data_IF_223725752212
#
_entry.id   IF_223725752212
#
_cell.length_a   1.000
_cell.length_b   1.000
_cell.length_c   1.000
_cell.angle_alpha   90.00
_cell.angle_beta   90.00
_cell.angle_gamma   90.00
#
_symmetry.space_group_name_H-M   'P 1'
#
loop_
_entity.id
_entity.type
_entity.pdbx_description
1 polymer ?
#
# COMPACT_ATOMS: atom_id res chain seq x y z
N UNK A 1 13.23 28.48 9.81
CA UNK A 1 12.63 27.60 10.58
C UNK A 1 13.33 27.61 12.22
N UNK A 2 12.32 27.83 13.07
CA UNK A 2 13.21 27.33 14.38
C UNK A 2 13.88 25.76 14.72
N UNK A 3 14.75 25.47 15.19
CA UNK A 3 15.51 24.26 15.24
C UNK A 3 14.94 23.55 16.26
N UNK A 4 15.19 22.10 16.17
CA UNK A 4 14.08 21.08 17.31
C UNK A 4 15.22 20.02 17.75
N UNK A 5 15.23 19.94 18.72
CA UNK A 5 15.90 18.68 19.14
C UNK A 5 15.03 17.38 18.67
N UNK A 6 15.62 16.04 18.29
CA UNK A 6 14.94 14.63 17.76
C UNK A 6 15.95 14.09 18.30
N UNK A 7 14.84 13.08 19.17
CA UNK A 7 15.08 11.94 20.02
C UNK A 7 15.24 10.67 19.47
N UNK A 8 15.85 9.54 19.49
CA UNK A 8 15.80 8.48 19.05
C UNK A 8 16.01 7.32 20.33
N UNK A 9 15.23 6.84 20.36
CA UNK A 9 14.65 5.46 21.22
C UNK A 9 14.60 4.03 21.18
N UNK A 10 15.39 3.29 21.68
CA UNK A 10 15.69 1.86 21.10
C UNK A 10 15.40 0.73 22.35
N UNK A 11 14.97 -0.30 22.18
CA UNK A 11 14.78 -1.11 23.23
C UNK A 11 15.68 -2.30 22.54
N UNK A 12 16.89 -2.56 22.99
CA UNK A 12 17.57 -3.94 22.88
C UNK A 12 17.65 -5.09 23.86
N UNK A 13 17.37 -6.30 23.40
CA UNK A 13 17.26 -7.63 24.21
C UNK A 13 18.04 -8.25 23.97
N UNK A 14 19.01 -8.71 24.99
CA UNK A 14 19.86 -9.58 25.07
C UNK A 14 19.60 -10.99 25.69
N UNK A 15 19.95 -12.14 25.10
CA UNK A 15 20.19 -13.43 25.78
C UNK A 15 21.38 -13.62 27.03
N UNK A 16 20.80 -13.79 28.10
CA UNK A 16 21.74 -13.57 29.24
C UNK A 16 23.06 -14.84 29.21
N UNK A 17 23.22 -16.15 28.05
CA UNK A 17 23.96 -16.96 27.96
C UNK A 17 25.67 -16.18 27.38
N UNK A 18 25.41 -15.08 27.47
CA UNK A 18 26.68 -14.49 26.81
C UNK A 18 27.31 -13.92 28.26
N UNK A 19 28.16 -13.98 29.01
CA UNK A 19 28.61 -12.82 30.31
C UNK A 19 29.54 -11.45 29.14
N UNK A 20 29.12 -11.33 28.58
CA UNK A 20 28.96 -9.85 27.35
C UNK A 20 27.72 -8.70 28.03
N UNK A 21 28.35 -8.04 27.96
CA UNK A 21 27.02 -6.58 28.31
C UNK A 21 25.87 -6.60 29.62
N UNK A 22 26.74 -6.92 30.50
CA UNK A 22 26.38 -6.80 32.12
C UNK A 22 25.42 -6.03 32.92
N UNK A 23 26.35 -4.37 32.37
CA UNK A 23 25.84 -3.27 32.74
C UNK A 23 25.62 -2.31 31.06
N UNK A 24 24.93 -1.03 31.97
CA UNK A 24 24.91 0.13 31.42
C UNK A 24 26.89 0.08 30.22
N UNK A 25 27.65 0.73 31.31
CA UNK A 25 28.32 0.47 30.59
C UNK A 25 29.56 -0.31 30.01
N UNK A 26 28.86 -1.84 29.98
CA UNK A 26 29.55 -2.50 29.03
C UNK A 26 28.77 -2.17 27.96
N UNK A 27 27.62 -1.40 27.81
CA UNK A 27 27.10 -1.64 26.34
C UNK A 27 27.76 -0.17 25.85
N UNK A 28 27.93 0.91 26.53
CA UNK A 28 28.94 1.90 25.87
C UNK A 28 30.17 1.55 25.80
N UNK A 29 31.05 0.65 26.24
CA UNK A 29 31.97 0.19 25.53
C UNK A 29 31.94 -0.49 24.18
N UNK A 30 30.61 -1.05 24.30
CA UNK A 30 30.61 -1.83 23.05
C UNK A 30 30.14 -0.71 21.78
N UNK A 31 29.48 0.03 22.18
CA UNK A 31 29.71 1.24 20.76
C UNK A 31 30.86 2.41 20.85
N UNK A 32 31.52 2.46 21.63
CA UNK A 32 32.65 2.72 21.49
C UNK A 32 34.02 2.21 20.50
N UNK A 33 33.36 1.01 20.71
CA UNK A 33 34.33 -0.08 19.84
C UNK A 33 33.82 0.70 18.20
N UNK A 34 32.97 1.35 17.70
CA UNK A 34 32.91 1.70 16.38
C UNK A 34 33.53 3.18 16.41
N UNK A 35 34.50 3.17 14.93
CA UNK A 35 35.47 3.90 15.27
C UNK A 35 34.95 4.88 14.89
N UNK A 36 34.02 5.05 14.15
CA UNK A 36 32.83 6.39 13.75
C UNK A 36 31.99 6.71 14.70
N UNK A 37 31.89 5.91 16.04
CA UNK A 37 31.24 7.22 17.18
C UNK A 37 31.93 7.72 18.31
N UNK A 38 32.43 8.48 18.43
CA UNK A 38 33.38 9.13 19.24
C UNK A 38 32.00 9.55 20.63
N UNK A 39 32.50 8.53 21.98
CA UNK A 39 31.90 8.97 22.65
C UNK A 39 32.55 9.43 23.77
N UNK A 40 32.21 10.30 24.44
CA UNK A 40 33.22 10.92 25.64
C UNK A 40 32.20 11.27 26.92
N UNK A 41 33.10 10.94 27.88
CA UNK A 41 32.25 11.55 28.89
C UNK A 41 32.02 12.63 29.28
N UNK A 42 30.91 13.45 29.02
CA UNK A 42 31.01 15.11 30.00
C UNK A 42 30.09 15.19 31.20
N UNK A 43 31.06 15.16 32.23
CA UNK A 43 30.44 15.15 33.69
C UNK A 43 29.63 13.85 33.83
N UNK A 44 28.25 13.95 34.01
CA UNK A 44 27.49 12.89 34.42
C UNK A 44 26.56 12.09 33.62
N UNK A 45 26.97 12.51 32.19
CA UNK A 45 26.43 11.89 30.52
C UNK A 45 27.67 11.23 29.87
N UNK A 46 26.73 10.32 28.96
CA UNK A 46 27.72 10.12 27.79
C UNK A 46 27.73 10.81 26.52
N UNK A 47 28.54 11.93 25.62
CA UNK A 47 28.19 12.19 24.69
C UNK A 47 28.58 11.82 23.39
N UNK A 48 28.02 11.64 22.22
CA UNK A 48 28.49 11.48 21.15
C UNK A 48 28.95 12.50 19.92
N UNK A 49 29.69 12.44 19.73
CA UNK A 49 30.25 13.56 18.90
C UNK A 49 30.02 13.01 17.44
N UNK A 50 29.26 13.36 16.12
CA UNK A 50 28.89 12.52 15.24
C UNK A 50 28.94 13.94 14.19
N UNK A 51 29.66 14.55 12.68
CA UNK A 51 29.54 14.78 11.75
C UNK A 51 29.89 16.57 12.74
N UNK A 52 30.28 16.86 13.57
CA UNK A 52 29.87 18.78 14.25
C UNK A 52 29.33 18.31 14.77
N UNK A 53 27.89 17.66 15.37
CA UNK A 53 26.48 17.75 16.29
C UNK A 53 26.80 16.98 17.44
N UNK A 54 26.81 17.25 18.55
CA UNK A 54 26.86 16.51 19.56
C UNK A 54 25.46 16.09 19.98
N UNK A 55 25.88 15.15 20.76
CA UNK A 55 24.08 13.80 20.91
C UNK A 55 24.41 13.29 22.70
N UNK A 56 23.78 13.54 23.17
CA UNK A 56 23.37 12.66 24.44
C UNK A 56 23.18 11.23 24.33
N UNK A 57 23.60 10.60 24.91
CA UNK A 57 23.67 8.84 24.83
C UNK A 57 23.59 8.49 26.07
N UNK A 58 22.05 8.07 26.51
CA UNK A 58 21.59 7.60 28.18
C UNK A 58 21.25 6.09 27.82
N UNK A 59 21.81 5.24 28.55
CA UNK A 59 21.27 3.43 28.60
C UNK A 59 21.22 3.82 29.73
N UNK A 60 20.03 2.41 30.06
CA UNK A 60 19.25 2.24 30.97
C UNK A 60 19.03 0.45 31.09
N UNK A 61 19.37 -0.01 32.07
CA UNK A 61 19.01 -1.23 31.94
C UNK A 61 17.57 -1.39 32.48
N UNK A 62 16.90 -2.12 31.98
CA UNK A 62 15.02 -2.80 33.11
C UNK A 62 15.08 -3.81 33.32
N UNK A 63 14.47 -4.22 34.15
CA UNK A 63 14.25 -5.33 34.71
C UNK A 63 13.05 -6.10 33.81
N UNK A 64 14.03 -7.10 33.40
CA UNK A 64 13.03 -8.18 32.39
C UNK A 64 12.32 -9.52 33.69
N UNK A 65 10.96 -9.87 33.30
CA UNK A 65 10.42 -10.84 33.87
C UNK A 65 11.18 -12.14 33.76
N UNK A 66 11.56 -12.29 32.85
CA UNK A 66 12.46 -13.74 32.52
C UNK A 66 13.66 -13.22 32.51
N UNK A 67 14.56 -13.64 33.79
CA UNK A 67 15.96 -13.52 33.64
C UNK A 67 16.63 -14.63 33.12
N UNK A 68 16.29 -14.94 31.77
CA UNK A 68 17.00 -15.12 30.51
C UNK A 68 17.72 -13.99 29.90
N UNK A 69 17.01 -12.94 29.66
CA UNK A 69 17.32 -12.05 28.84
C UNK A 69 17.36 -10.68 29.57
N UNK A 70 18.33 -9.94 29.19
CA UNK A 70 18.54 -8.46 29.78
C UNK A 70 18.08 -6.96 28.62
N UNK A 71 17.18 -6.52 28.97
CA UNK A 71 16.72 -5.46 28.23
C UNK A 71 17.38 -3.88 28.59
N UNK A 72 17.67 -2.93 27.90
CA UNK A 72 18.47 -1.82 27.87
C UNK A 72 17.83 -1.00 26.99
N UNK A 73 17.12 0.41 27.36
CA UNK A 73 16.93 1.12 26.55
C UNK A 73 18.03 1.99 26.40
N UNK A 74 17.95 3.05 24.49
CA UNK A 74 18.63 3.30 25.14
C UNK A 74 18.08 4.72 24.10
N UNK A 75 18.23 5.76 24.78
CA UNK A 75 17.96 7.42 24.53
C UNK A 75 19.13 7.97 23.52
N UNK A 76 18.96 8.55 22.66
CA UNK A 76 19.89 9.40 21.90
C UNK A 76 19.39 10.62 21.18
N UNK A 77 19.78 11.62 21.90
CA UNK A 77 19.36 13.40 21.57
C UNK A 77 20.18 14.32 21.41
N UNK A 78 19.83 14.95 20.54
CA UNK A 78 20.85 15.92 19.70
C UNK A 78 20.60 17.66 20.56
N UNK A 79 22.10 17.96 21.53
CA UNK A 79 22.48 18.71 22.34
C UNK A 79 21.85 20.24 21.75
N UNK A 80 22.46 20.55 20.50
CA UNK A 80 21.94 21.96 19.85
C UNK A 80 21.00 22.00 18.86
N UNK A 81 19.93 22.74 18.69
CA UNK A 81 18.30 22.84 17.95
C UNK A 81 19.30 22.62 16.63
N UNK A 82 18.41 21.68 15.47
CA UNK A 82 19.26 21.09 14.41
C UNK A 82 18.07 21.93 13.47
N UNK A 83 18.16 22.41 12.72
CA UNK A 83 17.39 23.70 11.54
C UNK A 83 17.30 22.70 10.37
N UNK A 84 18.57 22.73 9.95
CA UNK A 84 19.03 22.48 8.26
C UNK A 84 18.95 21.39 8.23
N UNK A 85 18.58 20.82 6.43
CA UNK A 85 18.54 19.68 6.03
C UNK A 85 19.82 18.75 6.66
N UNK A 86 20.88 19.48 5.88
CA UNK A 86 22.24 18.98 6.33
C UNK A 86 22.33 17.81 7.78
N UNK A 87 22.03 18.73 8.55
CA UNK A 87 22.49 18.60 10.26
C UNK A 87 21.05 17.64 10.36
N UNK A 88 19.89 17.62 9.99
CA UNK A 88 19.01 16.22 9.79
C UNK A 88 19.27 15.17 9.06
N UNK A 89 20.31 14.81 8.29
CA UNK A 89 20.70 13.87 7.53
C UNK A 89 21.78 13.38 8.94
N UNK A 90 22.77 14.15 9.33
CA UNK A 90 23.65 14.06 10.18
C UNK A 90 23.16 13.29 11.67
N UNK A 91 22.05 12.97 12.02
CA UNK A 91 20.88 12.78 12.87
C UNK A 91 20.63 11.43 12.14
N UNK A 92 20.15 11.34 11.27
CA UNK A 92 19.32 10.03 10.10
C UNK A 92 21.12 9.09 10.27
N UNK A 93 21.84 9.76 9.58
CA UNK A 93 23.37 8.54 9.80
C UNK A 93 23.18 8.43 10.92
N UNK A 94 23.72 9.29 12.02
CA UNK A 94 23.88 8.52 13.58
C UNK A 94 23.17 7.67 13.71
N UNK A 95 21.59 7.87 13.29
CA UNK A 95 20.80 6.19 14.10
C UNK A 95 21.01 4.82 13.29
N UNK A 96 21.17 5.51 11.99
CA UNK A 96 21.83 3.70 11.23
C UNK A 96 22.85 3.35 11.38
N UNK A 97 24.16 4.61 11.82
CA UNK A 97 25.28 4.07 12.66
C UNK A 97 25.66 3.25 13.94
N UNK A 98 24.35 3.68 14.91
CA UNK A 98 24.10 3.21 15.75
C UNK A 98 23.43 1.48 15.72
N UNK A 99 22.25 1.89 15.29
CA UNK A 99 21.32 0.82 14.60
C UNK A 99 22.47 -0.42 14.55
N UNK A 100 23.16 -0.25 13.75
CA UNK A 100 24.40 -1.05 12.47
C UNK A 100 25.22 -1.62 13.62
N UNK A 101 25.64 -0.58 14.55
CA UNK A 101 27.14 -1.55 15.44
C UNK A 101 26.27 -2.22 16.76
N UNK A 102 24.70 -2.10 17.03
CA UNK A 102 24.06 -3.18 17.78
C UNK A 102 24.11 -4.18 17.61
N UNK A 103 23.48 -4.19 15.83
CA UNK A 103 22.86 -5.60 15.29
C UNK A 103 24.22 -6.52 15.04
N UNK A 104 26.02 -5.70 15.06
CA UNK A 104 26.83 -6.53 14.94
C UNK A 104 26.89 -7.44 16.28
N UNK A 105 26.43 -6.96 17.23
CA UNK A 105 26.28 -7.73 18.94
C UNK A 105 25.22 -8.95 18.26
N UNK A 106 25.85 -9.99 18.04
CA UNK A 106 24.96 -11.47 17.32
C UNK A 106 24.17 -11.89 19.09
N UNK A 107 23.12 -12.48 18.88
CA UNK A 107 21.81 -12.69 19.76
C UNK A 107 21.12 -11.50 20.43
N UNK A 108 21.27 -10.42 19.49
CA UNK A 108 20.39 -9.14 19.72
C UNK A 108 19.20 -9.11 19.41
N UNK A 109 17.92 -8.39 20.10
CA UNK A 109 16.67 -8.14 19.75
C UNK A 109 16.51 -6.49 19.77
N UNK A 110 16.55 -5.60 18.66
CA UNK A 110 16.41 -4.32 18.74
C UNK A 110 15.30 -3.76 18.21
N UNK A 111 14.83 -3.28 18.59
CA UNK A 111 13.06 -2.76 18.48
C UNK A 111 13.50 -0.92 18.76
N UNK A 112 12.64 -0.22 17.42
CA UNK A 112 12.94 1.25 17.68
C UNK A 112 11.18 1.68 18.25
N UNK A 113 11.16 2.38 19.62
CA UNK A 113 10.03 2.70 20.59
C UNK A 113 9.67 4.44 19.73
N UNK A 114 10.63 5.34 19.49
CA UNK A 114 10.76 5.86 19.19
C UNK A 114 11.87 6.77 18.03
N UNK A 115 11.59 7.62 17.20
CA UNK A 115 12.33 8.42 16.57
C UNK A 115 11.76 9.52 15.65
N UNK A 116 12.29 10.48 16.41
CA UNK A 116 11.33 11.84 16.03
C UNK A 116 11.33 12.41 14.78
N UNK A 117 12.58 12.27 14.06
CA UNK A 117 13.04 12.55 12.96
C UNK A 117 12.44 11.91 11.62
N UNK A 118 12.14 10.36 11.90
CA UNK A 118 11.20 10.09 10.69
C UNK A 118 9.69 9.73 11.11
N UNK A 119 9.11 10.44 12.18
CA UNK A 119 8.30 10.71 12.73
C UNK A 119 7.99 12.02 12.06
N UNK A 120 9.12 13.42 11.96
CA UNK A 120 9.09 14.69 11.02
C UNK A 120 8.73 14.29 9.76
N UNK A 121 9.21 13.29 9.14
CA UNK A 121 9.71 12.77 7.81
C UNK A 121 7.91 12.10 7.75
N UNK A 122 7.15 11.42 8.17
CA UNK A 122 6.01 10.90 8.16
C UNK A 122 5.04 11.65 7.85
N UNK A 123 5.16 12.83 8.80
CA UNK A 123 4.12 14.10 8.79
C UNK A 123 4.40 14.91 7.82
N UNK A 124 5.50 15.17 7.20
CA UNK A 124 5.43 16.01 6.18
C UNK A 124 5.05 14.99 4.59
N UNK A 125 5.27 13.93 4.57
CA UNK A 125 4.96 12.50 3.74
C UNK A 125 3.69 12.71 3.39
N UNK A 126 2.60 12.47 4.92
CA UNK A 126 1.56 12.64 4.51
C UNK A 126 0.71 13.59 4.17
N UNK A 127 1.31 15.06 4.47
CA UNK A 127 0.81 16.07 3.93
C UNK A 127 0.68 16.03 2.21
N UNK A 128 2.01 15.35 1.71
CA UNK A 128 1.70 15.44 0.25
C UNK A 128 0.48 14.01 -0.36
N UNK A 129 0.98 13.21 0.49
CA UNK A 129 -0.27 12.43 -0.46
C UNK A 129 -1.76 12.71 0.21
N UNK A 130 -1.94 13.56 1.45
CA UNK A 130 -3.31 14.30 1.35
C UNK A 130 -3.76 15.14 -0.24
N UNK A 131 -2.90 15.83 0.23
CA UNK A 131 -3.28 17.17 -0.93
C UNK A 131 -3.17 16.07 -2.67
N UNK A 132 -2.52 15.15 -3.15
CA UNK A 132 -2.65 14.49 -4.44
C UNK A 132 -4.17 13.48 -4.39
N UNK A 133 -4.60 13.09 -3.23
CA UNK A 133 -5.70 12.20 -3.03
C UNK A 133 -6.86 13.17 -3.36
N UNK A 134 -6.80 14.70 -2.67
CA UNK A 134 -8.09 15.75 -2.66
C UNK A 134 -8.08 15.73 -4.37
N UNK A 135 -6.71 16.20 -4.74
CA UNK A 135 -6.89 16.63 -6.53
C UNK A 135 -7.59 15.62 -6.87
N UNK A 136 -6.99 14.17 -7.11
CA UNK A 136 -7.80 12.81 -7.92
C UNK A 136 -9.21 12.89 -7.71
N UNK A 137 -9.34 13.42 -6.09
CA UNK A 137 -11.05 13.48 -5.73
C UNK A 137 -11.96 14.02 -6.75
N UNK A 138 -11.18 15.41 -6.48
CA UNK A 138 -11.53 16.62 -7.71
C UNK A 138 -11.68 16.30 -9.05
N UNK A 139 -10.84 15.48 -9.52
CA UNK A 139 -10.89 15.49 -10.95
C UNK A 139 -11.79 14.60 -11.29
N UNK A 140 -11.94 13.43 -10.36
CA UNK A 140 -12.92 12.56 -10.42
C UNK A 140 -14.32 13.22 -10.50
N UNK A 141 -15.02 13.81 -9.66
CA UNK A 141 -15.75 15.28 -9.02
C UNK A 141 -16.62 15.66 -9.81
N UNK A 142 -15.13 16.71 -10.50
CA UNK A 142 -15.77 17.36 -12.04
C UNK A 142 -16.39 16.35 -12.95
N UNK A 143 -14.82 15.68 -13.35
CA UNK A 143 -15.60 14.48 -14.56
C UNK A 143 -17.14 14.22 -14.40
N UNK A 144 -16.85 13.30 -13.75
CA UNK A 144 -18.07 12.73 -13.41
C UNK A 144 -19.34 13.80 -12.81
N UNK A 145 -19.33 14.73 -12.50
CA UNK A 145 -20.99 15.44 -12.20
C UNK A 145 -20.83 16.10 -13.82
N UNK A 146 -19.89 16.66 -14.60
CA UNK A 146 -20.13 17.61 -15.26
C UNK A 146 -20.52 16.85 -16.95
N UNK A 147 -19.59 15.67 -17.11
CA UNK A 147 -19.76 14.99 -18.58
C UNK A 147 -20.69 13.26 -18.50
N UNK A 148 -20.64 13.17 -17.20
CA UNK A 148 -21.45 12.16 -16.75
C UNK A 148 -22.89 12.21 -15.80
N UNK A 149 -22.79 13.36 -15.57
CA UNK A 149 -24.56 13.80 -14.57
C UNK A 149 -24.24 13.42 -13.75
N UNK A 150 -25.22 13.58 -12.87
CA UNK A 150 -25.50 13.31 -10.99
C UNK A 150 -26.13 11.53 -10.70
N UNK A 151 -26.55 11.29 -12.10
CA UNK A 151 -27.56 10.30 -11.59
C UNK A 151 -26.89 8.46 -11.20
N UNK A 152 -25.66 8.58 -11.59
CA UNK A 152 -24.67 7.67 -11.48
C UNK A 152 -24.31 7.21 -10.04
N UNK A 153 -24.35 8.04 -9.33
CA UNK A 153 -24.20 8.04 -7.40
C UNK A 153 -25.81 7.01 -7.37
N UNK A 154 -26.57 7.34 -7.51
CA UNK A 154 -27.96 6.73 -7.05
C UNK A 154 -28.15 5.41 -7.43
N UNK A 155 -27.23 5.25 -8.63
CA UNK A 155 -27.32 3.92 -8.74
C UNK A 155 -26.15 3.14 -8.64
N UNK A 156 -25.12 3.72 -7.85
CA UNK A 156 -23.46 3.19 -7.50
C UNK A 156 -23.76 3.01 -5.43
N UNK A 157 -24.34 3.78 -5.32
CA UNK A 157 -23.97 3.64 -3.62
C UNK A 157 -24.41 2.44 -3.20
N UNK A 158 -23.52 1.47 -2.77
CA UNK A 158 -23.90 0.39 -1.75
C UNK A 158 -24.81 1.26 -0.18
N UNK A 159 -25.60 0.46 -0.36
CA UNK A 159 -26.63 0.66 0.79
C UNK A 159 -26.62 0.57 1.92
N UNK A 160 -25.77 -0.05 2.54
CA UNK A 160 -24.85 -0.17 3.65
C UNK A 160 -24.11 1.21 3.99
N UNK A 161 -23.14 1.99 3.05
CA UNK A 161 -22.64 2.78 3.30
C UNK A 161 -24.27 3.85 3.65
N UNK A 162 -25.39 4.22 2.82
CA UNK A 162 -26.53 4.66 3.08
C UNK A 162 -26.85 4.87 4.55
N UNK A 163 -26.57 3.23 5.44
CA UNK A 163 -27.49 2.98 6.24
C UNK A 163 -26.24 3.35 7.34
N UNK A 164 -25.05 3.37 7.05
CA UNK A 164 -23.93 4.18 7.90
C UNK A 164 -24.09 5.46 8.63
N UNK A 165 -24.62 6.38 7.82
CA UNK A 165 -24.82 7.86 7.87
C UNK A 165 -26.34 7.94 9.15
N UNK A 166 -26.05 8.31 10.56
CA UNK A 166 -26.86 8.26 11.87
C UNK A 166 -27.60 9.41 11.99
N UNK A 167 -27.37 10.70 10.37
CA UNK A 167 -28.01 11.59 10.55
C UNK A 167 -29.25 11.82 9.56
N UNK A 168 -30.14 11.85 9.93
CA UNK A 168 -31.72 12.30 9.18
C UNK A 168 -31.27 13.17 8.64
N UNK A 169 -31.32 14.30 8.90
CA UNK A 169 -31.13 15.66 8.14
C UNK A 169 -30.12 15.37 7.30
N UNK A 170 -29.06 14.93 7.46
CA UNK A 170 -27.75 14.53 6.30
C UNK A 170 -28.55 14.29 4.98
N UNK A 171 -29.44 12.53 5.39
CA UNK A 171 -30.08 12.06 4.13
C UNK A 171 -30.62 12.77 3.15
N UNK A 172 -30.80 14.07 2.93
CA UNK A 172 -31.10 14.76 1.73
C UNK A 172 -29.83 15.24 1.05
N UNK A 173 -29.28 16.30 1.54
CA UNK A 173 -27.74 16.06 0.91
C UNK A 173 -26.84 15.12 1.13
N UNK A 174 -26.96 14.28 1.43
CA UNK A 174 -25.73 13.21 1.65
C UNK A 174 -25.73 12.25 0.65
N UNK A 175 -26.96 12.49 -0.57
CA UNK A 175 -26.30 11.96 -1.55
C UNK A 175 -25.43 12.46 -2.67
N UNK A 176 -24.23 13.26 -1.72
CA UNK A 176 -23.35 13.63 -2.77
C UNK A 176 -22.65 12.97 -3.28
N UNK A 177 -21.64 13.64 -4.17
CA UNK A 177 -20.73 13.08 -5.19
C UNK A 177 -19.29 12.90 -3.94
N UNK A 178 -19.64 13.99 -3.25
CA UNK A 178 -18.18 14.22 -2.02
C UNK A 178 -18.11 13.27 -0.95
N UNK A 179 -19.39 12.77 -0.71
CA UNK A 179 -19.19 12.01 0.93
C UNK A 179 -19.13 10.88 -0.04
N UNK A 180 -19.77 10.07 -1.23
CA UNK A 180 -19.27 8.86 -1.57
C UNK A 180 -17.39 8.91 -2.21
N UNK A 181 -17.04 9.76 -2.81
CA UNK A 181 -15.54 9.65 -2.81
C UNK A 181 -14.85 9.90 -1.68
N UNK A 182 -14.98 10.64 -0.82
CA UNK A 182 -14.44 10.61 0.20
C UNK A 182 -14.11 9.42 1.60
N UNK A 183 -15.04 8.63 1.40
CA UNK A 183 -15.01 6.67 1.60
C UNK A 183 -14.45 6.33 0.71
N UNK A 184 -14.05 6.48 -0.20
CA UNK A 184 -13.58 5.87 -1.28
C UNK A 184 -11.99 5.43 -0.93
N UNK A 185 -11.34 4.51 -0.70
CA UNK A 185 -9.60 4.10 -0.59
C UNK A 185 -9.19 5.01 -1.44
N UNK A 186 -8.00 5.41 -1.35
CA UNK A 186 -6.73 5.80 -2.25
C UNK A 186 -7.34 4.86 -3.77
N UNK A 187 -6.46 4.01 -3.13
CA UNK A 187 -5.78 3.28 -4.74
C UNK A 187 -7.41 3.06 -4.95
N UNK A 188 -8.64 3.11 -5.24
CA UNK A 188 -9.93 2.59 -6.00
C UNK A 188 -10.19 3.73 -6.92
N UNK A 189 -9.51 4.96 -5.81
CA UNK A 189 -9.52 6.21 -7.36
C UNK A 189 -9.17 6.14 -8.37
N UNK A 190 -7.85 5.39 -8.56
CA UNK A 190 -7.42 5.15 -9.57
C UNK A 190 -8.27 4.37 -10.76
N UNK A 191 -8.87 3.58 -9.95
CA UNK A 191 -9.92 2.34 -10.42
C UNK A 191 -10.66 3.30 -11.65
N UNK A 192 -11.06 4.38 -10.95
CA UNK A 192 -12.35 5.20 -11.87
C UNK A 192 -11.79 5.88 -12.99
N UNK A 193 -10.36 6.00 -13.36
CA UNK A 193 -10.04 6.43 -14.55
C UNK A 193 -9.43 5.27 -15.17
N UNK A 194 -8.13 4.70 -14.83
CA UNK A 194 -7.87 3.58 -15.65
C UNK A 194 -8.25 1.42 -15.63
N UNK A 195 -9.03 1.59 -14.75
CA UNK A 195 -9.60 0.61 -15.13
C UNK A 195 -10.38 0.15 -16.64
N UNK A 196 -9.80 -0.95 -17.01
CA UNK A 196 -10.61 -1.37 -19.30
C UNK A 196 -11.88 -2.01 -18.90
N UNK A 197 -12.19 -1.39 -19.53
CA UNK A 197 -14.26 -1.60 -20.34
C UNK A 197 -14.00 -1.92 -21.36
N UNK A 198 -14.52 -3.21 -21.70
CA UNK A 198 -15.33 -3.77 -22.98
C UNK A 198 -16.68 -2.64 -22.99
N UNK A 199 -16.32 -1.75 -24.35
CA UNK A 199 -18.24 -1.12 -24.36
C UNK A 199 -18.84 -1.73 -25.53
N UNK A 200 -18.12 -2.97 -26.27
CA UNK A 200 -18.86 -3.98 -27.11
C UNK A 200 -19.42 -5.41 -26.42
N UNK A 201 -20.74 -5.87 -26.17
CA UNK A 201 -20.59 -7.20 -25.45
C UNK A 201 -20.21 -8.14 -26.42
N UNK A 202 -19.55 -9.42 -25.51
CA UNK A 202 -19.19 -10.52 -26.33
C UNK A 202 -20.18 -11.22 -27.58
N UNK A 203 -21.45 -11.05 -27.44
CA UNK A 203 -22.45 -11.40 -28.11
C UNK A 203 -21.97 -10.70 -29.64
N UNK A 204 -21.89 -9.11 -29.67
CA UNK A 204 -21.83 -8.46 -30.74
C UNK A 204 -20.54 -8.89 -31.85
N UNK A 205 -19.49 -9.31 -30.86
CA UNK A 205 -18.32 -10.01 -31.44
C UNK A 205 -18.52 -10.97 -32.40
N UNK A 206 -19.59 -12.17 -31.91
CA UNK A 206 -19.52 -12.92 -32.19
C UNK A 206 -20.69 -12.85 -33.90
N UNK A 207 -21.15 -11.87 -33.29
CA UNK A 207 -22.04 -11.12 -34.73
C UNK A 207 -21.04 -10.88 -35.71
N UNK A 208 -20.17 -10.11 -35.14
CA UNK A 208 -19.45 -9.21 -36.28
C UNK A 208 -18.51 -10.57 -37.20
N UNK A 209 -18.25 -11.50 -36.31
CA UNK A 209 -17.16 -12.18 -36.62
C UNK A 209 -18.10 -13.63 -37.12
N UNK A 210 -19.37 -14.14 -37.47
CA UNK A 210 -19.81 -14.55 -37.91
C UNK A 210 -21.01 -13.55 -38.98
N UNK A 211 -20.49 -12.58 -39.54
CA UNK A 211 -21.14 -11.69 -40.36
C UNK A 211 -20.26 -12.05 -42.18
N UNK A 212 -21.35 -12.53 -43.38
CA UNK A 212 -20.69 -13.58 -44.14
C UNK A 212 -19.58 -12.50 -45.46
N UNK A 213 -19.14 -11.16 -44.72
CA UNK A 213 -17.98 -10.69 -45.27
C UNK A 213 -16.70 -11.64 -45.36
N UNK A 214 -16.07 -11.40 -46.43
CA UNK A 214 -15.30 -12.20 -46.67
C UNK A 214 -13.56 -10.98 -46.20
N UNK A 215 -14.03 -10.38 -45.68
CA UNK A 215 -12.97 -9.16 -45.13
C UNK A 215 -13.67 -8.73 -43.75
N UNK A 216 -12.46 -8.97 -42.69
CA UNK A 216 -13.03 -8.29 -41.37
C UNK A 216 -12.77 -7.22 -41.11
N UNK A 217 -13.78 -5.90 -40.73
CA UNK A 217 -13.03 -4.58 -40.64
C UNK A 217 -12.36 -4.52 -39.31
N UNK A 218 -11.02 -4.38 -39.51
CA UNK A 218 -10.51 -4.36 -38.33
C UNK A 218 -10.46 -3.14 -37.53
N UNK A 219 -10.78 -2.23 -37.75
CA UNK A 219 -10.99 -0.86 -36.78
C UNK A 219 -12.08 -1.36 -35.77
N UNK A 220 -13.30 -2.25 -36.75
CA UNK A 220 -14.79 -2.43 -35.48
C UNK A 220 -14.08 -3.33 -34.57
N UNK A 221 -12.88 -4.12 -34.74
CA UNK A 221 -12.57 -4.92 -33.81
C UNK A 221 -11.82 -4.20 -32.74
N UNK A 222 -10.97 -2.81 -33.05
CA UNK A 222 -10.00 -1.78 -32.07
C UNK A 222 -11.15 -1.40 -30.89
N UNK A 223 -12.32 -1.35 -31.41
CA UNK A 223 -13.78 -1.00 -30.12
C UNK A 223 -13.91 -1.87 -29.55
N UNK A 224 -13.37 -3.65 -29.46
CA UNK A 224 -13.85 -4.22 -28.43
C UNK A 224 -12.37 -4.46 -27.44
N UNK A 225 -11.41 -3.98 -27.90
CA UNK A 225 -10.07 -3.86 -26.82
C UNK A 225 -10.45 -2.76 -25.86
N UNK A 226 -10.63 -3.50 -24.48
CA UNK A 226 -10.68 -2.82 -23.40
C UNK A 226 -10.16 -1.14 -23.12
N UNK A 227 -10.55 0.04 -22.80
CA UNK A 227 -9.89 0.96 -22.69
C UNK A 227 -10.55 1.32 -21.68
N UNK A 228 -9.50 2.12 -21.03
CA UNK A 228 -10.29 3.14 -19.57
C UNK A 228 -10.63 4.36 -19.96
N UNK A 229 -11.26 4.59 -19.05
CA UNK A 229 -11.90 6.04 -18.96
C UNK A 229 -10.57 7.14 -19.42
N UNK A 230 -9.36 7.09 -18.81
CA UNK A 230 -8.41 7.78 -19.05
C UNK A 230 -7.85 7.42 -20.63
N UNK A 231 -8.06 6.14 -21.16
CA UNK A 231 -7.78 6.55 -22.48
C UNK A 231 -8.23 6.93 -23.79
N UNK A 232 -9.74 6.63 -23.30
CA UNK A 232 -11.13 7.34 -24.17
C UNK A 232 -11.38 8.27 -24.38
N UNK A 233 -11.13 9.54 -22.82
CA UNK A 233 -11.47 10.73 -22.69
C UNK A 233 -10.18 11.76 -22.30
N UNK A 234 -9.08 11.24 -21.57
CA UNK A 234 -8.18 12.26 -21.13
C UNK A 234 -7.19 11.93 -22.05
N UNK A 235 -6.43 11.07 -22.07
CA UNK A 235 -5.43 10.42 -23.35
C UNK A 235 -5.39 11.50 -24.79
N UNK A 236 -6.21 11.58 -25.47
CA UNK A 236 -6.64 12.21 -26.34
C UNK A 236 -6.12 13.71 -26.47
N UNK A 237 -6.76 14.20 -25.36
CA UNK A 237 -6.84 14.96 -25.18
C UNK A 237 -5.73 16.49 -24.35
N UNK A 238 -4.75 15.28 -23.02
CA UNK A 238 -3.59 15.79 -22.28
C UNK A 238 -2.43 15.73 -22.85
N UNK A 239 -2.34 14.59 -24.29
CA UNK A 239 -1.33 14.25 -25.07
C UNK A 239 -1.50 15.22 -26.34
N UNK A 240 -0.90 15.19 -27.23
CA UNK A 240 -0.17 16.22 -28.16
C UNK A 240 -0.78 14.93 -29.07
N UNK A 241 -1.77 15.23 -29.91
CA UNK A 241 -1.84 14.25 -31.42
C UNK A 241 -0.03 13.60 -32.15
N UNK A 242 0.51 14.56 -31.95
CA UNK A 242 2.29 14.05 -32.81
C UNK A 242 3.21 13.28 -31.22
N UNK A 243 2.25 12.92 -30.05
CA UNK A 243 3.00 12.22 -29.38
C UNK A 243 2.37 10.44 -29.92
N UNK A 244 3.25 9.67 -29.81
CA UNK A 244 3.26 8.35 -30.60
C UNK A 244 2.30 7.72 -29.03
N UNK A 245 2.11 6.67 -29.91
CA UNK A 245 0.26 5.66 -29.16
C UNK A 245 1.49 4.72 -28.00
N UNK A 246 2.80 3.91 -28.10
CA UNK A 246 3.81 3.77 -27.24
C UNK A 246 3.87 4.69 -25.87
N UNK A 247 4.35 5.78 -26.60
CA UNK A 247 5.14 7.39 -25.33
C UNK A 247 3.32 7.27 -24.48
N UNK A 248 2.52 7.59 -24.84
CA UNK A 248 1.08 7.94 -24.38
C UNK A 248 1.25 6.09 -23.51
N UNK A 249 1.21 5.21 -23.81
CA UNK A 249 0.55 4.13 -23.24
C UNK A 249 1.99 3.56 -22.04
N UNK A 250 2.96 4.20 -22.41
CA UNK A 250 4.11 4.55 -21.28
C UNK A 250 3.94 5.35 -20.20
N UNK A 251 3.66 6.75 -20.62
CA UNK A 251 3.16 7.59 -19.92
C UNK A 251 2.02 7.26 -18.88
N UNK A 252 0.76 6.73 -19.33
CA UNK A 252 -0.43 6.16 -18.23
C UNK A 252 0.10 5.02 -17.68
N UNK A 253 1.11 3.68 -18.15
CA UNK A 253 1.43 3.20 -17.12
C UNK A 253 2.58 3.91 -15.74
N UNK A 254 3.15 4.66 -16.46
CA UNK A 254 3.65 5.56 -15.00
C UNK A 254 3.29 5.94 -14.42
N UNK A 255 1.78 6.61 -14.18
CA UNK A 255 1.05 7.10 -13.64
C UNK A 255 0.27 6.32 -12.67
N UNK A 256 -0.03 5.35 -13.17
CA UNK A 256 -1.02 3.83 -12.29
C UNK A 256 0.40 3.42 -11.62
N UNK A 257 1.73 3.14 -12.36
CA UNK A 257 2.61 2.98 -11.24
C UNK A 257 3.16 3.62 -9.91
N UNK A 258 3.31 5.07 -10.43
CA UNK A 258 3.48 5.96 -8.93
C UNK A 258 2.49 6.33 -8.43
N UNK A 259 1.15 5.82 -8.85
CA UNK A 259 -0.16 5.73 -7.94
C UNK A 259 0.22 5.06 -7.27
N UNK A 260 -0.08 3.41 -7.45
CA UNK A 260 0.43 2.17 -6.44
C UNK A 260 1.52 2.34 -5.36
N UNK A 261 2.55 3.13 -6.08
CA UNK A 261 3.52 3.09 -5.34
C UNK A 261 3.38 4.01 -4.03
N UNK A 262 2.20 5.50 -4.48
CA UNK A 262 2.37 6.02 -3.23
C UNK A 262 1.35 5.64 -2.54
N UNK A 263 0.60 4.53 -2.99
CA UNK A 263 -0.44 3.48 -2.04
C UNK A 263 0.49 2.86 -0.71
N UNK A 264 1.39 2.49 -0.95
CA UNK A 264 2.01 1.66 -0.44
C UNK A 264 3.08 2.66 0.24
N UNK A 265 3.18 3.66 0.13
CA UNK A 265 4.06 4.58 1.10
C UNK A 265 2.91 5.51 2.25
N UNK A 266 1.89 5.83 1.75
CA UNK A 266 1.11 5.99 2.66
C UNK A 266 0.37 4.73 4.12
N UNK A 267 0.49 3.94 3.18
CA UNK A 267 -0.14 2.42 3.84
C UNK A 267 1.17 2.25 4.98
N UNK A 268 2.70 2.62 4.78
CA UNK A 268 3.36 2.55 5.89
C UNK A 268 3.20 3.69 6.76
N UNK A 269 3.17 5.15 6.59
CA UNK A 269 2.82 6.29 7.12
C UNK A 269 1.56 5.84 8.62
N UNK A 270 0.39 5.61 7.63
CA UNK A 270 -0.48 4.80 8.14
C UNK A 270 -0.45 3.90 9.10
N UNK A 271 0.20 2.96 9.22
CA UNK A 271 0.48 2.24 9.93
C UNK A 271 1.65 2.34 11.28
N UNK A 272 2.08 3.60 10.90
CA UNK A 272 3.06 3.97 11.96
C UNK A 272 3.81 3.22 11.80
N UNK A 273 4.89 3.25 10.85
CA UNK A 273 5.94 2.48 10.03
C UNK A 273 6.52 3.93 9.82
N UNK A 274 7.87 4.10 10.59
CA UNK A 274 8.90 4.65 10.18
C UNK A 274 9.15 4.97 8.78
N UNK A 275 8.91 6.07 7.82
CA UNK A 275 9.86 6.17 6.79
C UNK A 275 11.17 6.78 6.77
N UNK A 276 11.59 6.58 5.58
CA UNK A 276 12.81 7.26 5.53
C UNK A 276 13.20 8.89 4.82
N UNK A 277 14.28 9.26 4.79
CA UNK A 277 14.80 10.27 4.17
C UNK A 277 13.96 10.08 2.88
N UNK A 278 14.89 8.80 1.83
CA UNK A 278 14.51 8.54 0.75
C UNK A 278 13.58 8.36 0.04
N UNK A 279 12.50 7.87 0.92
CA UNK A 279 11.30 7.26 0.67
C UNK A 279 9.78 8.64 1.13
N UNK A 280 10.70 9.26 1.83
CA UNK A 280 9.57 10.99 1.78
C UNK A 280 10.07 11.78 0.76
N UNK A 281 11.32 12.32 0.39
CA UNK A 281 11.84 12.91 -1.28
C UNK A 281 10.91 11.93 -2.30
N UNK A 282 10.54 10.19 -2.25
CA UNK A 282 10.08 9.45 -3.40
C UNK A 282 8.50 9.78 -3.90
N UNK A 283 7.83 10.23 -2.62
CA UNK A 283 6.59 10.72 -1.78
C UNK A 283 6.28 12.19 -2.39
N UNK A 284 7.09 12.96 -2.47
CA UNK A 284 6.93 14.38 -3.03
C UNK A 284 7.25 14.50 -4.40
N UNK A 285 8.73 13.76 -4.83
CA UNK A 285 8.61 13.70 -6.47
C UNK A 285 7.71 12.98 -6.76
N UNK A 286 6.79 11.61 -6.65
CA UNK A 286 5.91 11.01 -7.04
C UNK A 286 4.68 12.17 -7.28
N UNK A 287 4.24 12.82 -6.42
CA UNK A 287 3.34 13.62 -6.25
C UNK A 287 3.12 14.85 -7.39
N UNK A 288 4.61 15.64 -7.35
CA UNK A 288 4.57 16.37 -8.36
C UNK A 288 4.70 15.82 -9.96
N UNK A 289 4.50 14.51 -10.34
CA UNK A 289 4.90 13.70 -11.09
C UNK A 289 3.40 13.74 -11.78
N UNK A 290 2.38 12.89 -11.01
CA UNK A 290 0.80 12.84 -10.69
C UNK A 290 0.46 13.83 -10.74
N UNK A 291 0.60 15.40 -10.30
CA UNK A 291 -0.01 16.18 -9.73
C UNK A 291 0.27 17.60 -11.19
N UNK A 292 1.46 16.91 -12.25
CA UNK A 292 1.57 17.54 -13.61
C UNK A 292 0.45 17.29 -14.53
N UNK A 293 0.25 15.87 -14.03
CA UNK A 293 -0.67 15.11 -14.73
C UNK A 293 -2.35 15.41 -15.14
N UNK A 294 -2.24 15.41 -13.48
CA UNK A 294 -4.03 15.80 -13.49
C UNK A 294 -4.01 17.37 -13.71
N UNK A 295 -3.54 18.43 -13.62
CA UNK A 295 -3.89 19.61 -13.98
C UNK A 295 -3.57 19.82 -15.24
N UNK A 296 -3.15 19.06 -16.18
CA UNK A 296 -3.07 18.44 -17.59
C UNK A 296 -4.65 18.42 -17.66
N UNK A 297 -5.34 17.01 -17.24
CA UNK A 297 -6.65 16.45 -17.12
C UNK A 297 -7.84 17.39 -16.66
N UNK A 298 -7.08 18.42 -15.98
CA UNK A 298 -8.65 19.69 -15.27
C UNK A 298 -8.28 20.85 -16.34
N UNK A 299 -7.44 20.90 -17.50
CA UNK A 299 -7.72 21.67 -18.22
C UNK A 299 -8.29 21.10 -19.30
N UNK A 300 -7.82 19.45 -19.76
CA UNK A 300 -8.46 19.08 -20.90
C UNK A 300 -10.22 18.99 -20.78
N UNK A 301 -10.86 19.12 -19.25
CA UNK A 301 -12.09 18.16 -19.02
C UNK A 301 -13.39 19.19 -20.04
N UNK A 302 -12.55 20.53 -20.16
CA UNK A 302 -14.15 21.57 -20.77
C UNK A 302 -14.09 21.01 -21.83
N UNK A 303 -12.76 20.72 -23.00
CA UNK A 303 -12.87 20.13 -24.14
C UNK A 303 -13.66 18.51 -24.29
N UNK A 304 -14.07 17.84 -23.28
CA UNK A 304 -14.15 16.10 -23.25
C UNK A 304 -15.64 16.69 -23.71
N UNK A 305 -15.74 16.18 -24.68
CA UNK A 305 -17.63 15.76 -24.98
C UNK A 305 -18.28 14.49 -24.57
N UNK A 306 -18.55 13.86 -23.74
CA UNK A 306 -19.40 12.81 -24.08
C UNK A 306 -20.73 12.58 -24.48
N UNK A 307 -21.16 11.75 -25.07
CA UNK A 307 -22.66 11.19 -25.70
C UNK A 307 -23.16 10.64 -24.67
N UNK A 308 -24.68 10.57 -24.55
CA UNK A 308 -25.69 9.79 -23.73
C UNK A 308 -24.90 8.09 -23.93
N UNK A 309 -24.68 7.47 -25.12
CA UNK A 309 -24.86 5.97 -24.84
C UNK A 309 -23.03 5.55 -24.12
N UNK A 310 -22.24 6.78 -24.20
CA UNK A 310 -20.63 6.55 -23.59
C UNK A 310 -21.19 6.72 -22.00
N UNK A 311 -22.44 7.74 -21.46
CA UNK A 311 -22.39 8.13 -20.43
C UNK A 311 -23.55 6.94 -19.58
N UNK A 312 -23.91 5.92 -20.45
CA UNK A 312 -24.78 4.79 -19.86
C UNK A 312 -23.35 3.67 -20.13
N UNK A 313 -22.31 3.08 -20.55
CA UNK A 313 -21.36 2.72 -20.66
C UNK A 313 -20.88 2.95 -19.47
N UNK A 314 -20.13 4.08 -19.11
CA UNK A 314 -19.69 4.26 -18.32
C UNK A 314 -20.61 4.31 -16.85
N UNK A 315 -21.58 4.30 -16.35
CA UNK A 315 -22.53 4.39 -15.45
C UNK A 315 -22.32 2.53 -15.29
N UNK A 316 -22.19 1.59 -16.48
CA UNK A 316 -22.53 0.57 -16.04
C UNK A 316 -21.18 -0.26 -15.23
N UNK A 317 -20.25 -0.21 -16.10
CA UNK A 317 -18.98 -0.84 -15.60
C UNK A 317 -18.82 -0.12 -13.93
N UNK A 318 -18.75 1.05 -13.59
CA UNK A 318 -19.09 1.58 -12.41
C UNK A 318 -19.78 0.57 -10.97
N UNK A 319 -21.17 0.16 -11.88
CA UNK A 319 -21.78 -0.45 -10.51
C UNK A 319 -21.14 -1.68 -10.48
N UNK A 320 -20.13 -2.41 -11.69
CA UNK A 320 -19.78 -3.79 -11.37
C UNK A 320 -18.38 -3.98 -10.62
N UNK A 321 -17.82 -2.41 -11.04
CA UNK A 321 -16.83 -2.53 -9.87
C UNK A 321 -16.91 -2.05 -9.01
N UNK A 322 -18.18 -1.55 -8.42
CA UNK A 322 -18.15 -1.37 -6.70
C UNK A 322 -19.18 -2.14 -6.03
N UNK A 323 -19.81 -2.98 -6.85
CA UNK A 323 -20.70 -4.18 -5.90
C UNK A 323 -19.35 -5.24 -5.62
N UNK A 324 -18.45 -5.46 -6.30
CA UNK A 324 -17.48 -6.91 -6.16
C UNK A 324 -17.24 -6.10 -4.76
N UNK A 325 -17.01 -5.30 -4.23
CA UNK A 325 -16.17 -4.43 -2.67
C UNK A 325 -17.10 -4.37 -1.76
N UNK A 326 -18.42 -4.16 -1.96
CA UNK A 326 -19.32 -3.88 -0.47
C UNK A 326 -19.96 -5.12 -0.42
N UNK A 327 -20.17 -6.54 -1.15
CA UNK A 327 -19.99 -7.17 -0.55
C UNK A 327 -19.13 -8.13 0.41
N UNK A 328 -17.93 -7.47 0.83
CA UNK A 328 -16.94 -7.84 1.35
C UNK A 328 -17.32 -6.99 2.97
N UNK A 329 -18.12 -6.53 3.37
CA UNK A 329 -18.26 -6.11 5.02
C UNK A 329 -19.33 -6.80 5.57
N UNK A 330 -19.11 -7.70 6.87
CA UNK A 330 -19.15 -8.93 7.36
C UNK A 330 -20.87 -8.42 8.29
N UNK A 331 -21.96 -8.39 8.06
CA UNK A 331 -23.00 -8.41 8.56
C UNK A 331 -22.97 -9.61 9.80
N UNK A 332 -22.03 -9.03 11.05
CA UNK A 332 -22.53 -9.80 12.13
C UNK A 332 -23.77 -9.50 12.86
N UNK A 333 -24.67 -9.71 12.14
CA UNK A 333 -26.19 -9.88 13.11
C UNK A 333 -27.15 -10.62 11.92
N UNK A 334 -27.26 -11.92 12.09
CA UNK A 334 -28.24 -12.72 12.01
C UNK A 334 -27.94 -14.17 12.58
N UNK A 335 -27.62 -14.70 13.51
CA UNK A 335 -27.70 -15.36 14.19
C UNK A 335 -28.95 -16.31 14.06
N UNK A 336 -29.71 -17.22 12.96
CA UNK A 336 -30.37 -18.27 13.26
C UNK A 336 -29.83 -19.91 13.13
N UNK A 337 -29.19 -20.46 13.44
CA UNK A 337 -28.80 -22.06 13.41
C UNK A 337 -30.33 -22.73 13.06
N UNK A 338 -30.42 -24.21 13.03
CA UNK A 338 -28.90 -24.97 12.20
C UNK A 338 -29.10 -25.62 11.05
N UNK A 339 -28.39 -26.29 10.87
CA UNK A 339 -27.88 -27.80 10.42
C UNK A 339 -26.24 -28.26 10.08
N UNK A 340 -25.66 -28.72 11.40
CA UNK A 340 -24.39 -29.39 11.55
C UNK A 340 -23.45 -30.35 10.37
N UNK A 341 -22.70 -29.78 9.79
CA UNK A 341 -21.80 -30.60 8.86
C UNK A 341 -20.32 -30.34 9.70
N UNK A 342 -19.65 -31.50 9.72
CA UNK A 342 -18.07 -31.10 10.41
C UNK A 342 -17.07 -30.90 9.89
N UNK A 343 -16.45 -29.78 10.26
CA UNK A 343 -15.44 -28.53 10.10
C UNK A 343 -14.42 -30.30 9.36
N UNK A 344 -14.05 -29.39 7.97
CA UNK A 344 -13.10 -30.58 7.53
C UNK A 344 -11.52 -30.08 8.05
N UNK A 345 -11.21 -30.31 8.87
CA UNK A 345 -9.51 -29.88 9.24
C UNK A 345 -8.50 -30.03 8.45
N UNK A 346 -9.24 -31.19 7.50
CA UNK A 346 -7.87 -31.67 6.29
C UNK A 346 -7.38 -30.62 5.71
N UNK A 347 -8.34 -29.87 5.12
CA UNK A 347 -8.80 -29.21 3.99
C UNK A 347 -7.62 -27.83 4.34
N UNK A 348 -7.96 -26.76 5.57
CA UNK A 348 -7.69 -25.88 6.15
C UNK A 348 -5.54 -26.17 6.42
N UNK A 349 -5.40 -27.63 6.60
CA UNK A 349 -3.85 -27.98 7.37
C UNK A 349 -3.17 -28.28 6.36
N UNK A 350 -3.59 -28.52 4.97
CA UNK A 350 -3.56 -28.73 3.51
C UNK A 350 -2.82 -27.18 2.94
N UNK A 351 -3.61 -26.35 3.25
CA UNK A 351 -3.68 -25.08 2.79
C UNK A 351 -2.78 -24.07 3.26
N UNK A 352 -2.44 -24.43 4.78
CA UNK A 352 -1.33 -24.23 5.52
C UNK A 352 0.35 -24.71 5.00
N UNK A 353 0.17 -25.73 4.95
CA UNK A 353 1.17 -26.86 4.11
C UNK A 353 1.43 -25.97 2.98
N UNK A 354 0.48 -25.96 2.32
CA UNK A 354 1.25 -25.30 0.55
C UNK A 354 1.51 -23.72 0.82
N UNK A 355 1.36 -22.72 1.88
CA UNK A 355 1.59 -21.78 2.23
C UNK A 355 2.90 -21.65 2.53
N UNK A 356 3.25 -22.58 3.34
CA UNK A 356 4.79 -22.59 3.63
C UNK A 356 5.54 -23.10 2.95
N UNK A 357 5.14 -24.04 1.91
CA UNK A 357 5.74 -24.60 0.77
C UNK A 357 6.30 -23.62 -0.40
N UNK A 358 5.51 -22.49 -0.61
CA UNK A 358 5.17 -21.44 -1.56
C UNK A 358 6.32 -20.62 -0.77
N UNK A 359 6.18 -19.82 0.31
CA UNK A 359 6.77 -19.17 1.00
C UNK A 359 8.30 -19.52 0.89
N UNK A 360 9.03 -20.82 0.93
CA UNK A 360 10.04 -21.58 0.91
C UNK A 360 10.69 -21.53 -0.81
N UNK A 361 9.65 -21.75 -1.11
CA UNK A 361 10.36 -21.46 -3.09
C UNK A 361 10.68 -19.80 -3.06
N UNK A 362 10.13 -19.28 -2.66
CA UNK A 362 10.27 -17.23 -2.85
C UNK A 362 11.52 -17.20 -2.49
N UNK A 363 11.98 -17.99 -1.35
CA UNK A 363 13.62 -17.90 -0.68
C UNK A 363 14.92 -18.94 -1.67
N UNK A 364 14.51 -19.57 -2.65
CA UNK A 364 15.39 -20.14 -3.52
C UNK A 364 15.83 -19.48 -4.55
N UNK A 365 16.66 -19.86 -5.19
CA UNK A 365 17.69 -19.22 -6.03
C UNK A 365 16.86 -19.32 -7.52
N UNK A 366 15.87 -18.96 -7.61
CA UNK A 366 15.09 -19.02 -8.68
C UNK A 366 15.07 -17.75 -9.75
N UNK A 367 14.11 -17.74 -10.81
CA UNK A 367 14.51 -16.37 -11.53
C UNK A 367 12.95 -15.62 -10.99
N UNK A 368 13.21 -14.26 -11.16
CA UNK A 368 12.15 -13.54 -10.66
C UNK A 368 10.55 -13.44 -10.71
N UNK A 369 10.60 -13.68 -12.18
CA UNK A 369 8.98 -13.98 -12.66
C UNK A 369 8.22 -15.24 -12.07
N UNK A 370 8.77 -16.49 -11.53
CA UNK A 370 8.61 -17.23 -10.59
C UNK A 370 8.34 -17.07 -9.06
N UNK A 371 9.32 -15.81 -8.92
CA UNK A 371 9.09 -14.91 -7.72
C UNK A 371 7.97 -14.45 -7.43
N UNK A 372 7.43 -13.55 -8.69
CA UNK A 372 6.18 -13.08 -8.75
C UNK A 372 4.95 -13.53 -8.42
N UNK A 373 4.86 -14.35 -9.48
CA UNK A 373 3.88 -15.45 -9.40
C UNK A 373 3.57 -16.59 -8.09
N UNK A 374 4.50 -16.92 -7.13
CA UNK A 374 4.78 -17.55 -6.11
C UNK A 374 4.45 -16.46 -5.14
N UNK A 375 4.32 -14.65 -4.96
CA UNK A 375 3.58 -14.18 -3.89
C UNK A 375 2.22 -14.53 -4.53
N UNK A 376 1.81 -14.01 -5.52
CA UNK A 376 0.69 -13.66 -6.06
C UNK A 376 -0.47 -15.32 -5.72
N UNK A 377 0.21 -16.37 -5.83
CA UNK A 377 -0.78 -17.36 -5.23
C UNK A 377 -0.62 -17.88 -3.83
N UNK A 378 0.75 -17.22 -3.38
CA UNK A 378 0.46 -17.61 -1.75
C UNK A 378 -0.27 -16.12 -1.29
N UNK A 379 -0.58 -15.09 -1.89
CA UNK A 379 -1.59 -14.15 -1.11
C UNK A 379 -3.01 -14.56 -1.72
N UNK A 380 -2.98 -14.99 -2.64
CA UNK A 380 -4.76 -16.36 -2.56
C UNK A 380 -5.03 -16.76 -1.76
N UNK A 381 -4.05 -17.61 -1.83
CA UNK A 381 -4.33 -18.97 -0.93
C UNK A 381 -4.24 -18.74 0.56
N UNK A 382 -3.59 -17.87 0.86
CA UNK A 382 -3.43 -16.88 2.37
C UNK A 382 -4.86 -16.33 2.90
N UNK A 383 -5.12 -15.77 1.72
CA UNK A 383 -6.81 -14.83 1.54
C UNK A 383 -8.09 -15.84 2.03
N UNK A 384 -7.99 -17.19 1.04
CA UNK A 384 -8.85 -17.83 1.11
C UNK A 384 -9.04 -19.18 2.12
N UNK A 385 -7.48 -19.19 2.99
CA UNK A 385 -7.45 -20.21 4.43
C UNK A 385 -8.12 -19.37 5.31
N UNK A 386 -8.02 -18.32 5.14
CA UNK A 386 -8.37 -17.52 6.77
C UNK A 386 -10.12 -16.65 6.25
N UNK A 387 -10.39 -16.66 5.22
CA UNK A 387 -11.69 -16.31 4.85
C UNK A 387 -12.14 -17.86 5.33
N UNK A 388 -11.74 -19.09 4.90
CA UNK A 388 -12.41 -20.62 5.76
C UNK A 388 -11.83 -20.55 6.87
N UNK A 389 -11.11 -20.04 7.77
CA UNK A 389 -11.36 -20.22 9.43
C UNK A 389 -12.05 -18.84 9.70
N UNK A 390 -12.62 -17.95 9.23
CA UNK A 390 -13.10 -16.66 9.55
C UNK A 390 -14.85 -17.59 9.91
N UNK A 391 -15.07 -18.44 8.73
CA UNK A 391 -16.94 -18.79 8.14
C UNK A 391 -16.47 -20.04 7.65
N UNK A 392 -16.16 -21.42 8.46
CA UNK A 392 -15.99 -22.92 8.30
C UNK A 392 -17.23 -23.46 7.77
N UNK A 393 -18.05 -23.25 8.27
CA UNK A 393 -19.44 -23.99 7.82
C UNK A 393 -20.01 -22.75 6.38
N UNK A 394 -19.81 -22.12 5.76
CA UNK A 394 -20.04 -21.66 4.31
C UNK A 394 -19.24 -22.57 3.01
N UNK A 395 -20.26 -22.78 2.82
CA UNK A 395 -20.35 -23.61 1.34
C UNK A 395 -19.14 -23.15 0.39
N UNK A 396 -19.30 -21.54 0.64
CA UNK A 396 -18.48 -20.53 -0.63
C UNK A 396 -16.94 -20.48 -0.41
N UNK A 397 -16.59 -20.26 1.02
CA UNK A 397 -14.94 -20.17 1.92
C UNK A 397 -14.69 -21.35 1.62
N UNK A 398 -15.30 -22.68 1.66
CA UNK A 398 -15.25 -23.71 1.37
C UNK A 398 -14.60 -24.27 -0.12
N UNK A 399 -15.42 -23.94 -0.77
CA UNK A 399 -15.33 -24.01 -2.44
C UNK A 399 -13.87 -23.20 -2.77
N UNK A 400 -13.92 -21.92 -2.36
CA UNK A 400 -12.97 -20.68 -2.87
C UNK A 400 -11.43 -21.53 -1.99
N UNK A 401 -11.05 -22.26 -1.39
CA UNK A 401 -10.49 -22.61 -0.81
C UNK A 401 -9.64 -23.62 -1.00
N UNK A 402 -10.84 -24.66 -1.30
CA UNK A 402 -10.42 -25.86 -2.69
C UNK A 402 -9.67 -25.58 -4.17
N UNK A 403 -10.69 -24.02 -4.53
CA UNK A 403 -10.11 -23.79 -5.90
C UNK A 403 -8.80 -23.15 -5.75
N UNK A 404 -8.55 -22.64 -4.92
CA UNK A 404 -7.31 -21.73 -4.98
C UNK A 404 -5.81 -23.03 -4.67
N UNK A 405 -6.55 -23.89 -3.51
CA UNK A 405 -5.51 -25.10 -3.20
C UNK A 405 -4.82 -25.72 -4.42
N UNK A 406 -6.09 -26.25 -5.15
CA UNK A 406 -5.96 -26.81 -6.45
C UNK A 406 -4.83 -26.43 -7.19
N UNK A 407 -4.84 -24.50 -7.67
CA UNK A 407 -4.25 -23.82 -8.13
C UNK A 407 -2.65 -23.53 -7.86
N UNK A 408 -2.20 -23.73 -6.68
CA UNK A 408 -1.37 -23.57 -5.84
C UNK A 408 -0.72 -25.41 -6.55
N UNK A 409 -1.33 -26.19 -5.89
CA UNK A 409 -0.94 -27.43 -6.61
C UNK A 409 -0.56 -27.71 -7.71
N UNK A 410 -0.85 -27.32 -8.77
CA UNK A 410 -0.74 -27.65 -10.66
C UNK A 410 0.51 -26.50 -10.63
N UNK A 411 0.66 -25.22 -10.35
CA UNK A 411 1.44 -24.30 -10.06
C UNK A 411 3.36 -24.94 -9.84
N UNK A 412 3.08 -25.22 -8.68
CA UNK A 412 4.08 -26.38 -7.76
C UNK A 412 4.66 -26.85 -8.50
N UNK A 413 3.51 -27.99 -9.09
CA UNK A 413 3.96 -28.99 -10.02
C UNK A 413 5.00 -28.52 -11.18
N UNK A 414 4.12 -27.22 -12.32
CA UNK A 414 4.75 -27.05 -13.26
C UNK A 414 6.12 -26.20 -12.86
N UNK A 415 6.16 -25.91 -11.33
CA UNK A 415 7.49 -25.24 -11.33
C UNK A 415 8.60 -26.47 -10.80
N UNK A 416 8.34 -27.47 -10.31
CA UNK A 416 9.03 -28.61 -9.67
C UNK A 416 9.84 -29.05 -11.08
N UNK A 417 8.89 -29.00 -12.14
CA UNK A 417 9.56 -29.49 -13.98
C UNK A 417 10.94 -28.46 -14.25
N UNK A 418 11.03 -27.36 -13.47
CA UNK A 418 11.73 -25.92 -13.88
C UNK A 418 12.66 -25.70 -13.01
N UNK A 419 12.86 -25.89 -11.99
CA UNK A 419 13.52 -26.22 -11.15
C UNK A 419 14.28 -27.29 -11.19
#
# INVERSE_FOLDING_TARGET
MEGKNYTSEYLLIFSEERKLMQNEEDLIRGLQLNQNLKIEKKGSNNTITFQNIEFTLNVKKIKSKNEAYRSYVIDVCNTNKVADEKEKLAVRDLNKEIIATIRELQHSQLNTLRDDLATEFSIEGYKHIHEIENKMRKLITIFMSTKVGLEWIKSNIPQEVIDSIKNKDIKSETQSLNTFLSETDFIQLSKFLFDKYSTIKTADVHRILNSTKKTIDVEKLMDFVPKSNWQRYFSPEVYSEKTDSKERNKKEEKLIDDWESLYDLRNKVAHNRFITYEEMKQIISKKNDINEVINEAFNAIEEIEITEQQEEEIKSELKTTIHEKTGESVDISKNEDPENKPVDKKLMTDGEHHIRKLTRYMYMNIHDSYKKELRKYRSKLNKAVENYKSSPDNTLTYNLLELELNRVKDYLKTLASVI
#
